data_IF_418909228367
#
_entry.id   IF_418909228367
#
_cell.length_a   1.000
_cell.length_b   1.000
_cell.length_c   1.000
_cell.angle_alpha   90.00
_cell.angle_beta   90.00
_cell.angle_gamma   90.00
#
_symmetry.space_group_name_H-M   'P 1'
#
loop_
_entity.id
_entity.type
_entity.pdbx_description
1 polymer ?
#
# COMPACT_ATOMS: atom_id res chain seq x y z
N UNK A 1 -16.76 -25.40 -44.16
CA UNK A 1 -17.10 -25.66 -42.37
C UNK A 1 -15.51 -25.61 -41.89
N UNK A 2 -15.56 -23.40 -41.50
CA UNK A 2 -14.54 -23.31 -41.43
C UNK A 2 -15.14 -21.54 -41.15
N UNK A 3 -15.61 -21.55 -39.87
CA UNK A 3 -15.93 -20.54 -39.25
C UNK A 3 -14.73 -20.33 -37.93
N UNK A 4 -13.93 -19.69 -38.78
CA UNK A 4 -13.21 -18.34 -37.80
C UNK A 4 -12.08 -18.88 -36.69
N UNK A 5 -11.50 -19.34 -36.41
CA UNK A 5 -10.64 -19.53 -35.13
C UNK A 5 -10.32 -18.00 -34.70
N UNK A 6 -10.46 -17.25 -35.79
CA UNK A 6 -10.27 -15.51 -35.44
C UNK A 6 -11.43 -15.11 -34.73
N UNK A 7 -12.73 -15.47 -34.84
CA UNK A 7 -13.95 -14.85 -34.17
C UNK A 7 -14.03 -15.35 -32.76
N UNK A 8 -13.41 -17.21 -32.81
CA UNK A 8 -13.44 -17.29 -31.54
C UNK A 8 -12.11 -16.78 -30.34
N UNK A 9 -11.04 -16.01 -31.58
CA UNK A 9 -10.32 -15.76 -30.43
C UNK A 9 -10.89 -14.04 -30.61
N UNK A 10 -11.25 -13.21 -30.97
CA UNK A 10 -11.19 -12.09 -30.78
C UNK A 10 -12.55 -12.18 -29.71
N UNK A 11 -13.48 -13.22 -29.45
CA UNK A 11 -14.31 -12.81 -28.28
C UNK A 11 -13.64 -13.48 -26.89
N UNK A 12 -12.83 -14.21 -27.13
CA UNK A 12 -12.20 -14.92 -25.83
C UNK A 12 -11.32 -13.39 -25.53
N UNK A 13 -10.64 -12.90 -26.13
CA UNK A 13 -9.59 -11.80 -26.09
C UNK A 13 -10.81 -10.72 -25.76
N UNK A 14 -11.99 -10.32 -25.84
CA UNK A 14 -12.64 -9.05 -25.47
C UNK A 14 -13.44 -9.77 -24.02
N UNK A 15 -13.21 -10.65 -23.45
CA UNK A 15 -14.06 -11.17 -22.41
C UNK A 15 -12.49 -11.08 -21.35
N UNK A 16 -11.65 -11.43 -21.88
CA UNK A 16 -10.70 -11.00 -21.23
C UNK A 16 -9.87 -9.98 -20.77
N UNK A 17 -9.82 -9.22 -21.53
CA UNK A 17 -9.75 -7.69 -21.77
C UNK A 17 -10.74 -7.16 -20.32
N UNK A 18 -12.03 -7.41 -20.38
CA UNK A 18 -13.24 -6.93 -19.72
C UNK A 18 -13.04 -6.89 -18.40
N UNK A 19 -12.46 -8.85 -18.10
CA UNK A 19 -12.30 -8.68 -16.95
C UNK A 19 -10.90 -8.51 -16.51
N UNK A 20 -10.11 -8.04 -17.22
CA UNK A 20 -8.74 -7.33 -16.52
C UNK A 20 -8.78 -6.25 -16.25
N UNK A 21 -9.62 -5.48 -17.16
CA UNK A 21 -10.12 -3.98 -17.28
C UNK A 21 -10.74 -3.58 -15.14
N UNK A 22 -12.20 -4.50 -15.09
CA UNK A 22 -12.61 -4.33 -14.29
C UNK A 22 -11.54 -4.86 -12.83
N UNK A 23 -10.51 -5.79 -12.46
CA UNK A 23 -9.75 -5.98 -11.61
C UNK A 23 -9.13 -4.91 -11.40
N UNK A 24 -8.37 -4.06 -12.56
CA UNK A 24 -8.13 -3.19 -12.40
C UNK A 24 -8.51 -1.85 -11.91
N UNK A 25 -9.97 -1.70 -11.85
CA UNK A 25 -10.19 -0.72 -11.18
C UNK A 25 -10.33 -1.16 -10.15
N UNK A 26 -10.89 -2.29 -9.49
CA UNK A 26 -10.76 -2.41 -8.50
C UNK A 26 -9.63 -2.86 -7.66
N UNK A 27 -8.10 -3.16 -8.06
CA UNK A 27 -7.14 -2.74 -7.81
C UNK A 27 -6.81 -1.44 -7.52
N UNK A 28 -7.15 -0.50 -8.49
CA UNK A 28 -6.91 0.99 -8.02
C UNK A 28 -7.91 1.60 -6.77
N UNK A 29 -8.94 1.01 -6.94
CA UNK A 29 -10.07 2.15 -5.83
C UNK A 29 -9.73 0.89 -4.14
N UNK A 30 -8.68 -0.13 -4.08
CA UNK A 30 -8.07 -1.16 -3.24
C UNK A 30 -6.60 -0.45 -2.73
N UNK A 31 -6.48 -0.06 -3.43
CA UNK A 31 -5.14 0.95 -3.35
C UNK A 31 -5.04 2.36 -3.05
N UNK A 32 -5.95 3.09 -3.40
CA UNK A 32 -6.44 3.99 -3.19
C UNK A 32 -7.17 4.16 -1.64
N UNK A 33 -7.88 3.35 -1.53
CA UNK A 33 -8.18 2.86 0.16
C UNK A 33 -6.86 2.73 0.96
N UNK A 34 -6.20 1.95 0.79
CA UNK A 34 -4.88 1.64 1.23
C UNK A 34 -3.72 3.06 1.54
N UNK A 35 -4.34 3.61 0.36
CA UNK A 35 -3.26 4.94 0.63
C UNK A 35 -3.98 5.89 1.72
N UNK A 36 -5.18 5.98 2.18
CA UNK A 36 -5.83 6.73 2.96
C UNK A 36 -6.20 6.32 3.89
N UNK A 37 -6.18 5.05 4.05
CA UNK A 37 -5.90 4.11 5.22
C UNK A 37 -4.86 4.22 6.05
N UNK A 38 -3.78 4.07 5.43
CA UNK A 38 -2.07 4.21 5.83
C UNK A 38 -1.74 5.93 6.10
N UNK A 39 -2.46 6.68 5.44
CA UNK A 39 -2.28 7.77 5.81
C UNK A 39 -2.88 8.82 7.06
N UNK A 40 -4.03 7.86 7.00
CA UNK A 40 -5.08 8.55 8.42
C UNK A 40 -4.95 7.94 9.47
N UNK A 41 -3.99 6.93 9.62
CA UNK A 41 -3.38 6.13 10.68
C UNK A 41 -1.96 6.71 11.06
N UNK A 42 -1.42 7.14 10.45
CA UNK A 42 0.04 7.70 10.47
C UNK A 42 -0.25 8.92 10.82
N UNK A 43 -1.11 9.49 10.13
CA UNK A 43 -1.01 11.32 10.76
C UNK A 43 -1.92 11.15 11.94
N UNK A 44 -2.51 10.35 12.06
CA UNK A 44 -3.57 10.74 13.31
C UNK A 44 -2.31 10.34 14.84
N UNK A 45 -1.28 9.22 14.55
CA UNK A 45 -0.62 8.65 15.99
C UNK A 45 0.39 9.76 15.65
N UNK A 46 0.63 10.63 14.88
CA UNK A 46 1.98 11.67 14.75
C UNK A 46 0.89 12.92 15.50
N UNK A 47 -0.88 13.06 15.15
CA UNK A 47 -1.42 13.79 15.92
C UNK A 47 -1.02 14.25 17.16
N UNK A 48 -1.64 13.00 18.14
CA UNK A 48 -1.65 12.40 18.90
C UNK A 48 -0.47 12.60 19.56
N UNK A 49 0.92 12.42 19.22
CA UNK A 49 2.33 12.60 19.40
C UNK A 49 3.03 13.96 19.71
N UNK A 50 2.23 15.08 19.24
CA UNK A 50 2.71 16.05 18.40
C UNK A 50 3.44 17.03 19.88
N UNK A 51 2.80 16.59 21.20
CA UNK A 51 3.24 16.77 22.40
C UNK A 51 4.57 16.81 22.90
N UNK A 52 4.46 15.22 22.53
CA UNK A 52 5.95 14.47 22.61
C UNK A 52 7.10 14.82 21.86
N UNK A 53 6.58 14.99 20.63
CA UNK A 53 7.26 15.39 19.20
C UNK A 53 7.98 16.88 19.21
N UNK A 54 7.07 17.47 20.60
CA UNK A 54 7.60 19.23 20.37
C UNK A 54 8.56 19.50 21.54
N UNK A 55 8.29 18.18 22.67
CA UNK A 55 9.43 18.25 23.97
C UNK A 55 10.33 18.03 23.64
N UNK A 56 10.81 16.87 22.53
CA UNK A 56 12.08 16.04 22.18
C UNK A 56 12.40 16.75 21.09
N UNK A 57 12.10 17.69 20.33
CA UNK A 57 12.48 18.84 19.09
C UNK A 57 13.03 20.36 20.10
N UNK A 58 12.28 20.31 21.42
CA UNK A 58 13.00 21.36 22.25
C UNK A 58 14.09 21.26 23.41
N UNK A 59 14.25 19.74 23.18
CA UNK A 59 15.55 19.07 23.97
C UNK A 59 16.93 19.13 22.81
N UNK A 60 16.78 19.38 22.12
CA UNK A 60 17.85 19.30 20.73
C UNK A 60 17.72 18.30 20.10
N UNK A 61 16.35 17.09 19.62
CA UNK A 61 16.22 16.39 18.99
C UNK A 61 16.42 16.79 17.72
N UNK A 62 17.02 15.61 16.78
CA UNK A 62 16.96 16.44 15.21
C UNK A 62 15.65 15.95 14.27
N UNK A 63 14.98 16.48 13.65
CA UNK A 63 14.21 16.55 12.66
C UNK A 63 14.24 15.41 12.26
N UNK A 64 15.47 14.77 11.78
CA UNK A 64 15.80 12.95 11.20
C UNK A 64 15.14 12.16 11.88
N UNK A 65 15.24 12.47 13.28
CA UNK A 65 14.76 11.23 14.34
C UNK A 65 13.22 11.06 14.15
N UNK A 66 12.43 11.96 14.31
CA UNK A 66 11.02 11.98 14.14
C UNK A 66 10.73 11.69 12.65
N UNK A 67 11.31 11.89 11.77
CA UNK A 67 11.23 11.63 10.80
C UNK A 67 11.58 9.76 10.47
N UNK A 68 12.28 9.57 11.29
CA UNK A 68 12.60 7.97 10.80
C UNK A 68 12.17 6.79 12.36
N UNK A 69 10.84 7.54 13.30
CA UNK A 69 10.18 7.17 14.24
C UNK A 69 8.84 7.28 13.29
N UNK A 70 8.08 8.31 12.57
CA UNK A 70 7.56 8.32 11.63
C UNK A 70 8.00 6.84 10.68
N UNK A 71 8.50 7.28 9.92
CA UNK A 71 8.64 5.71 8.89
C UNK A 71 8.75 4.78 9.14
N UNK A 72 9.43 4.31 10.48
CA UNK A 72 9.24 2.61 11.31
C UNK A 72 8.11 2.55 11.27
N UNK A 73 7.12 3.70 11.92
CA UNK A 73 5.62 3.17 12.12
C UNK A 73 5.24 2.79 10.85
N UNK A 74 5.42 3.86 10.31
CA UNK A 74 4.33 3.67 9.05
C UNK A 74 5.07 2.45 8.23
N UNK A 75 5.90 2.16 7.98
CA UNK A 75 6.28 1.07 7.10
C UNK A 75 6.50 -0.53 7.76
N UNK A 76 6.50 -0.11 9.44
CA UNK A 76 5.83 -1.43 9.45
C UNK A 76 4.90 -2.45 9.40
N UNK A 77 3.72 -0.83 9.57
CA UNK A 77 2.02 -1.48 9.28
C UNK A 77 1.84 -2.44 7.98
N UNK A 78 2.45 -0.92 7.02
CA UNK A 78 2.37 -1.66 5.75
C UNK A 78 3.04 -2.94 5.42
N UNK A 79 4.56 -3.13 5.93
CA UNK A 79 5.44 -4.62 5.88
C UNK A 79 3.89 -5.79 6.84
N UNK A 80 3.55 -5.34 7.49
CA UNK A 80 2.78 -6.49 8.35
C UNK A 80 1.41 -6.79 7.34
N UNK A 81 1.29 -5.60 6.70
CA UNK A 81 0.15 -5.27 5.67
C UNK A 81 -0.21 -6.10 4.54
N UNK A 82 1.61 -6.54 3.85
CA UNK A 82 1.83 -6.86 2.41
C UNK A 82 2.10 -8.46 2.74
N UNK A 83 2.59 -8.23 4.35
CA UNK A 83 2.96 -10.12 4.50
C UNK A 83 1.78 -10.62 4.70
N UNK A 84 0.58 -10.16 5.58
CA UNK A 84 -0.73 -11.19 5.26
C UNK A 84 -1.75 -10.81 3.89
N UNK A 85 -1.25 -9.75 2.94
CA UNK A 85 -1.85 -9.99 1.82
C UNK A 85 -1.38 -10.98 0.57
N UNK A 86 -0.19 -10.88 0.86
CA UNK A 86 0.76 -12.01 0.09
C UNK A 86 0.55 -13.38 0.32
N UNK A 87 0.42 -13.57 1.79
CA UNK A 87 -0.16 -15.14 2.14
C UNK A 87 -1.65 -15.34 2.05
N UNK A 88 -2.67 -14.77 1.71
CA UNK A 88 -3.94 -14.78 1.92
C UNK A 88 -3.77 -14.61 -0.07
N UNK A 89 -3.09 -14.39 -0.75
CA UNK A 89 -3.41 -13.97 -1.81
C UNK A 89 -2.22 -15.35 -2.66
N UNK A 90 -1.41 -16.26 -2.24
CA UNK A 90 -0.86 -17.17 -2.33
C UNK A 90 -1.83 -18.17 -2.18
N UNK A 91 -2.65 -18.29 -0.83
CA UNK A 91 -3.73 -19.46 -0.40
C UNK A 91 -5.18 -19.21 -1.95
N UNK A 92 -5.30 -17.94 -1.97
CA UNK A 92 -6.38 -17.77 -2.68
C UNK A 92 -5.96 -18.65 -3.99
N UNK A 93 -5.13 -18.30 -4.81
CA UNK A 93 -3.98 -19.03 -5.85
C UNK A 93 -4.30 -20.52 -6.08
N UNK A 94 -4.08 -20.84 -4.82
CA UNK A 94 -4.11 -22.00 -4.43
C UNK A 94 -5.13 -23.16 -4.74
N UNK A 95 -5.99 -22.41 -3.88
CA UNK A 95 -7.36 -23.01 -3.94
C UNK A 95 -8.02 -22.93 -5.26
N UNK A 96 -7.62 -21.91 -6.23
CA UNK A 96 -8.63 -21.65 -7.42
C UNK A 96 -7.48 -22.51 -8.40
N UNK A 97 -6.30 -22.81 -8.24
CA UNK A 97 -5.19 -24.06 -8.88
C UNK A 97 -5.94 -25.38 -8.61
N UNK A 98 -6.88 -25.85 -7.68
CA UNK A 98 -7.41 -27.16 -6.90
C UNK A 98 -8.33 -27.44 -8.24
N UNK A 99 -9.25 -26.47 -8.45
CA UNK A 99 -10.49 -26.32 -9.13
C UNK A 99 -9.92 -26.32 -10.64
N UNK A 100 -8.69 -25.63 -11.30
CA UNK A 100 -8.65 -25.48 -12.91
C UNK A 100 -7.75 -25.66 -12.84
N UNK A 101 -6.88 -27.05 -13.81
CA UNK A 101 -6.20 -27.47 -15.18
C UNK A 101 -6.03 -26.21 -15.50
N UNK A 102 -4.78 -26.22 -15.11
CA UNK A 102 -3.93 -24.99 -16.27
C UNK A 102 -3.60 -23.38 -15.74
N UNK A 103 -3.71 -23.55 -14.35
CA UNK A 103 -3.39 -22.01 -13.58
C UNK A 103 -1.56 -22.77 -13.79
N UNK A 104 -1.18 -21.79 -14.53
CA UNK A 104 0.50 -22.38 -14.73
C UNK A 104 1.30 -21.32 -14.02
N UNK A 105 1.80 -22.09 -12.57
CA UNK A 105 2.79 -21.86 -11.53
C UNK A 105 2.62 -20.32 -11.35
N UNK A 106 2.19 -20.02 -9.99
CA UNK A 106 2.53 -18.33 -9.17
C UNK A 106 3.98 -18.06 -9.78
N UNK A 107 3.63 -17.05 -11.24
CA UNK A 107 4.87 -15.96 -11.34
C UNK A 107 5.08 -15.08 -10.19
N UNK A 108 6.32 -15.31 -9.85
CA UNK A 108 7.44 -14.98 -8.98
C UNK A 108 7.40 -13.15 -9.46
N UNK A 109 7.37 -12.96 -10.73
CA UNK A 109 7.34 -11.19 -11.25
C UNK A 109 5.86 -11.23 -10.95
N UNK A 110 4.67 -11.52 -10.73
CA UNK A 110 3.87 -10.55 -10.66
C UNK A 110 3.90 -10.51 -8.70
N UNK A 111 3.67 -11.67 -8.21
CA UNK A 111 3.74 -11.37 -6.68
C UNK A 111 4.89 -10.15 -6.42
N UNK A 112 6.05 -10.43 -6.90
CA UNK A 112 6.93 -9.19 -6.46
C UNK A 112 6.95 -7.74 -6.82
N UNK A 113 5.91 -7.98 -8.17
CA UNK A 113 5.66 -6.55 -9.12
C UNK A 113 4.16 -5.78 -8.00
N UNK A 114 3.07 -6.61 -7.66
CA UNK A 114 2.42 -6.69 -6.69
C UNK A 114 3.28 -6.34 -5.05
N UNK A 115 4.06 -6.83 -4.47
CA UNK A 115 4.73 -6.42 -3.48
C UNK A 115 5.27 -4.97 -3.43
N UNK A 116 6.21 -4.99 -4.70
CA UNK A 116 7.12 -3.32 -4.78
C UNK A 116 6.17 -2.78 -4.97
N UNK A 117 5.11 -2.54 -6.00
CA UNK A 117 3.78 -1.83 -5.94
C UNK A 117 3.32 -1.20 -4.57
N UNK A 118 2.74 -2.10 -3.34
CA UNK A 118 2.39 -1.84 -2.26
C UNK A 118 3.10 -1.36 -1.36
N UNK A 119 4.80 -1.48 -1.79
CA UNK A 119 5.52 -0.75 -1.14
C UNK A 119 6.11 0.63 -1.57
N UNK A 120 5.35 1.23 -2.46
CA UNK A 120 5.93 2.37 -3.26
C UNK A 120 4.57 3.36 -2.94
N UNK A 121 3.13 2.64 -2.56
CA UNK A 121 1.86 3.12 -2.59
C UNK A 121 2.36 3.28 -0.67
N UNK A 122 2.58 2.55 -0.15
CA UNK A 122 2.63 2.88 1.37
C UNK A 122 3.82 3.73 1.41
N UNK A 123 4.49 3.71 0.84
CA UNK A 123 5.95 4.95 1.16
C UNK A 123 5.44 6.36 0.96
N UNK A 124 4.76 6.32 -0.50
CA UNK A 124 4.05 7.76 -1.11
C UNK A 124 2.51 8.20 0.28
N UNK A 125 2.24 7.28 0.89
CA UNK A 125 0.96 7.11 1.95
C UNK A 125 1.56 7.70 3.26
N UNK A 126 2.97 7.24 3.71
CA UNK A 126 3.82 7.83 4.49
C UNK A 126 4.57 8.79 4.33
N UNK A 127 4.72 9.46 2.93
CA UNK A 127 5.96 10.97 3.18
C UNK A 127 5.24 11.87 3.37
N UNK A 128 3.73 12.55 3.16
CA UNK A 128 3.16 13.29 3.41
C UNK A 128 2.75 13.55 5.06
N UNK A 129 2.04 12.56 6.00
CA UNK A 129 2.42 12.88 7.47
C UNK A 129 3.68 13.29 8.10
N UNK A 130 4.56 11.53 6.92
CA UNK A 130 6.42 12.57 7.86
C UNK A 130 6.92 13.11 7.69
N UNK A 131 6.54 14.35 6.66
CA UNK A 131 6.79 15.96 6.28
C UNK A 131 6.31 16.85 7.34
N UNK A 132 5.31 16.03 7.18
CA UNK A 132 4.00 17.25 8.10
C UNK A 132 4.36 17.08 9.76
N UNK A 133 4.93 15.92 10.16
CA UNK A 133 5.52 15.84 11.51
C UNK A 133 6.96 16.63 11.61
N UNK A 134 7.82 16.95 10.73
CA UNK A 134 9.18 17.54 10.92
C UNK A 134 8.75 19.03 10.63
N UNK A 135 7.13 19.59 10.22
CA UNK A 135 7.20 20.81 10.16
C UNK A 135 6.07 20.92 11.42
N UNK A 136 6.11 20.93 12.05
CA UNK A 136 5.53 20.68 13.98
C UNK A 136 7.03 21.89 13.85
N UNK A 137 6.13 23.50 14.22
CA UNK A 137 7.02 24.22 15.41
C UNK A 137 7.02 24.13 16.91
N UNK A 138 7.75 23.93 16.86
CA UNK A 138 8.33 23.93 18.65
C UNK A 138 8.14 25.04 19.44
N UNK A 139 7.84 26.35 18.59
CA UNK A 139 7.25 27.79 19.11
C UNK A 139 6.11 27.54 19.70
N UNK A 140 4.98 26.86 18.64
CA UNK A 140 3.57 25.95 19.12
C UNK A 140 3.76 25.33 20.31
N UNK A 141 4.50 24.64 21.38
CA UNK A 141 4.22 23.81 21.82
C UNK A 141 4.72 24.63 23.50
N UNK A 142 5.37 25.94 23.20
CA UNK A 142 5.41 26.81 24.32
C UNK A 142 4.52 28.30 24.48
N UNK A 143 3.34 27.71 23.49
CA UNK A 143 2.45 29.10 23.53
C UNK A 143 1.16 28.58 24.24
N UNK A 144 1.18 27.66 24.62
CA UNK A 144 0.15 26.81 25.75
C UNK A 144 0.41 27.51 27.18
N UNK A 145 0.68 28.11 27.37
CA UNK A 145 1.01 28.91 29.01
C UNK A 145 0.91 30.54 28.92
#
# INVERSE_FOLDING_TARGET
MGRTLTETIAESVGDQRMHAALLGVFAGVGLTLALLGVYGVVSYSVARRTQEIGVRMALGAARADVLRMVLRQGLTLVACGAAIGAAGAFGAVRVIASELYGVKSSDPWTFAGGAALILIVGCLACWVPARRAMRVDPIVALRYE
#
